data_IF_721390927457
#
_entry.id   IF_721390927457
#
_cell.length_a   1.000
_cell.length_b   1.000
_cell.length_c   1.000
_cell.angle_alpha   90.00
_cell.angle_beta   90.00
_cell.angle_gamma   90.00
#
_symmetry.space_group_name_H-M   'P 1'
#
loop_
_entity.id
_entity.type
_entity.pdbx_description
1 polymer ?
#
# COMPACT_ATOMS: atom_id res chain seq x y z
N UNK A 1 -3.12 15.76 8.06
CA UNK A 1 -2.79 15.50 6.60
C UNK A 1 -3.76 14.58 6.13
N UNK A 2 -4.16 14.20 5.15
CA UNK A 2 -5.24 13.56 4.83
C UNK A 2 -4.25 12.33 4.37
N UNK A 3 -5.13 11.17 4.56
CA UNK A 3 -4.54 9.63 3.56
C UNK A 3 -4.79 9.41 2.79
N UNK A 4 -4.33 9.16 1.41
CA UNK A 4 -5.41 9.10 -0.12
C UNK A 4 -5.14 7.98 -0.40
N UNK A 5 -5.55 7.45 -1.38
CA UNK A 5 -5.91 6.02 -2.01
C UNK A 5 -4.68 5.80 -3.07
N UNK A 6 -3.70 4.88 -2.75
CA UNK A 6 -2.88 4.28 -4.08
C UNK A 6 -3.58 3.86 -5.55
N UNK A 7 -4.24 5.14 -6.10
CA UNK A 7 -4.41 4.38 -7.28
C UNK A 7 -4.14 3.34 -8.01
N UNK A 8 -2.50 3.34 -8.58
CA UNK A 8 -2.36 2.52 -9.61
C UNK A 8 -1.77 0.80 -8.97
N UNK A 9 -2.62 1.07 -7.61
CA UNK A 9 -2.29 -0.18 -6.62
C UNK A 9 -2.90 -1.67 -7.23
N UNK A 10 -3.83 -1.92 -7.89
CA UNK A 10 -4.83 -2.34 -8.62
C UNK A 10 -4.17 -3.31 -9.24
N UNK A 11 -2.86 -3.29 -9.55
CA UNK A 11 -2.00 -4.14 -10.55
C UNK A 11 -0.85 -4.46 -9.74
N UNK A 12 -0.34 -3.73 -8.74
CA UNK A 12 0.70 -4.49 -8.20
C UNK A 12 0.52 -5.59 -7.11
N UNK A 13 1.49 -6.18 -6.86
CA UNK A 13 1.61 -7.81 -6.22
C UNK A 13 1.41 -7.36 -4.97
N UNK A 14 0.32 -6.85 -4.56
CA UNK A 14 -0.25 -6.15 -3.27
C UNK A 14 -1.34 -6.27 -2.48
N UNK A 15 -1.67 -6.48 -0.94
CA UNK A 15 -3.07 -6.74 -0.76
C UNK A 15 -3.52 -5.07 0.03
N UNK A 16 -4.48 -5.44 0.90
CA UNK A 16 -5.00 -4.69 1.86
C UNK A 16 -4.00 -4.89 3.06
N UNK A 17 -3.53 -3.10 3.77
CA UNK A 17 -2.90 -3.21 4.79
C UNK A 17 -3.21 -3.33 6.16
N UNK A 18 -4.67 -3.72 6.03
CA UNK A 18 -5.50 -3.83 7.25
C UNK A 18 -6.07 -2.37 7.60
N UNK A 19 -5.64 -0.86 7.05
CA UNK A 19 -5.77 0.20 7.13
C UNK A 19 -6.43 0.20 5.94
N UNK A 20 -7.87 1.47 5.76
CA UNK A 20 -8.33 2.23 4.30
C UNK A 20 -7.30 2.76 4.10
N UNK A 21 -7.17 2.46 2.35
CA UNK A 21 -6.10 3.18 1.71
C UNK A 21 -4.70 2.77 1.81
N UNK A 22 -4.30 1.58 2.67
CA UNK A 22 -2.85 1.46 2.75
C UNK A 22 -2.44 0.36 1.40
N UNK A 23 -1.37 -0.24 1.95
CA UNK A 23 -0.99 -1.70 1.46
C UNK A 23 -0.04 -2.00 1.75
N UNK A 24 0.14 -3.50 1.71
CA UNK A 24 1.03 -4.61 2.08
C UNK A 24 1.62 -5.25 1.00
N UNK A 25 2.66 -5.35 0.79
CA UNK A 25 3.29 -6.39 0.25
C UNK A 25 3.99 -7.57 1.29
N UNK A 26 3.70 -8.90 1.03
CA UNK A 26 4.34 -10.02 0.94
C UNK A 26 5.63 -10.57 0.36
N UNK A 27 6.38 -11.35 1.28
CA UNK A 27 7.80 -11.40 0.30
C UNK A 27 7.28 -13.06 -0.65
N UNK A 28 6.61 -13.36 0.24
CA UNK A 28 6.07 -14.69 -0.63
C UNK A 28 5.32 -14.29 -2.29
N UNK A 29 4.81 -13.42 -1.69
CA UNK A 29 3.73 -12.74 -3.27
C UNK A 29 4.81 -11.66 -3.98
N UNK A 30 5.38 -10.77 -3.55
CA UNK A 30 5.16 -9.77 -4.34
C UNK A 30 6.93 -9.77 -4.69
N UNK A 31 7.78 -10.53 -4.47
CA UNK A 31 9.16 -11.07 -4.75
C UNK A 31 10.18 -9.82 -4.62
N UNK A 32 9.49 -8.81 -3.04
CA UNK A 32 10.46 -7.57 -2.43
C UNK A 32 10.42 -8.36 -1.28
N UNK A 33 11.15 -7.38 -0.08
CA UNK A 33 11.19 -7.83 0.95
C UNK A 33 9.69 -7.34 1.68
N UNK A 34 9.09 -7.27 3.13
CA UNK A 34 7.78 -7.34 3.17
C UNK A 34 7.88 -5.83 3.74
N UNK A 35 6.73 -4.92 2.72
CA UNK A 35 6.57 -3.32 2.87
C UNK A 35 5.07 -3.22 3.16
N UNK A 36 5.01 -2.01 3.70
CA UNK A 36 3.85 -1.22 4.04
C UNK A 36 4.20 0.26 3.24
N UNK A 37 2.61 0.51 2.87
CA UNK A 37 2.79 1.65 2.06
C UNK A 37 1.69 2.93 2.17
N UNK A 38 1.67 4.09 3.19
CA UNK A 38 0.90 4.62 3.03
C UNK A 38 1.20 6.63 2.38
N UNK A 39 -0.18 6.84 1.56
CA UNK A 39 0.63 8.06 1.03
C UNK A 39 -0.85 8.66 1.74
N UNK A 40 0.22 10.29 2.09
CA UNK A 40 -0.44 11.26 3.23
C UNK A 40 -0.38 12.51 1.70
N UNK A 41 -1.31 14.03 2.37
CA UNK A 41 -1.28 14.79 1.72
C UNK A 41 -1.00 16.16 2.82
N UNK A 42 -0.04 16.68 2.80
CA UNK A 42 -0.05 18.16 3.76
C UNK A 42 -1.01 18.93 3.37
N UNK A 43 -1.99 19.29 4.65
CA UNK A 43 -3.14 20.74 4.13
C UNK A 43 -2.15 21.82 3.95
#
# INVERSE_FOLDING_TARGET
>A
AELLKINPADSWPCRSGGIQKTLRFDPATSQTSGLFVAKFVKL
#
